data_IF_373776055003
#
_entry.id   IF_373776055003
#
_cell.length_a   1.000
_cell.length_b   1.000
_cell.length_c   1.000
_cell.angle_alpha   90.00
_cell.angle_beta   90.00
_cell.angle_gamma   90.00
#
_symmetry.space_group_name_H-M   'P 1'
#
loop_
_entity.id
_entity.type
_entity.pdbx_description
1 polymer ?
#
# COMPACT_ATOMS: atom_id res chain seq x y z
N UNK A 1 0.86 -4.06 5.01
CA UNK A 1 0.19 -4.10 6.62
C UNK A 1 -0.05 -2.68 6.95
N UNK A 2 -0.42 -1.78 6.17
CA UNK A 2 -1.07 -0.31 6.35
C UNK A 2 -2.48 -0.58 6.05
N UNK A 3 -2.70 -1.28 4.81
CA UNK A 3 -3.85 -1.03 3.97
C UNK A 3 -4.96 -2.06 4.97
N UNK A 4 -4.19 -2.86 5.98
CA UNK A 4 -4.83 -3.70 6.91
C UNK A 4 -5.47 -2.65 8.28
N UNK A 5 -4.16 -1.96 8.53
CA UNK A 5 -4.52 -0.92 9.07
C UNK A 5 -5.45 -0.12 9.14
N UNK A 6 -5.63 0.40 7.69
CA UNK A 6 -6.82 1.73 7.37
C UNK A 6 -8.27 1.20 7.61
N UNK A 7 -8.13 -0.66 6.75
CA UNK A 7 -9.50 -1.10 7.04
C UNK A 7 -9.80 -1.09 8.63
N UNK A 8 -9.16 -0.92 9.64
CA UNK A 8 -9.74 -0.92 10.30
C UNK A 8 -9.98 1.13 11.60
N UNK A 9 -9.75 1.46 10.90
CA UNK A 9 -10.91 2.89 10.58
C UNK A 9 -10.46 3.50 11.79
N UNK A 10 -9.94 3.32 13.14
CA UNK A 10 -9.76 3.84 14.37
C UNK A 10 -8.34 4.79 14.65
N UNK A 11 -8.91 5.84 15.41
CA UNK A 11 -7.74 6.44 15.61
C UNK A 11 -6.43 6.14 16.02
N UNK A 12 -6.59 5.30 16.66
CA UNK A 12 -5.41 4.67 16.94
C UNK A 12 -4.62 3.98 15.79
N UNK A 13 -4.90 3.23 14.51
CA UNK A 13 -4.90 3.00 13.59
C UNK A 13 -4.06 4.23 12.98
N UNK A 14 -4.68 5.26 12.93
CA UNK A 14 -4.50 6.32 11.72
C UNK A 14 -3.18 7.37 12.34
N UNK A 15 -2.87 6.97 13.63
CA UNK A 15 -1.83 7.84 14.34
C UNK A 15 -0.82 6.19 13.56
N UNK A 16 -0.68 4.89 14.09
CA UNK A 16 0.18 4.08 13.91
C UNK A 16 0.62 4.27 11.96
N UNK A 17 -0.41 4.72 11.48
CA UNK A 17 0.41 4.75 9.80
C UNK A 17 0.77 6.18 9.75
N UNK A 18 0.65 7.25 10.56
CA UNK A 18 1.22 8.39 10.49
C UNK A 18 2.71 8.08 11.10
N UNK A 19 3.04 7.45 11.75
CA UNK A 19 4.46 7.18 12.56
C UNK A 19 5.32 6.60 11.10
N UNK A 20 4.64 5.79 10.19
CA UNK A 20 4.96 5.21 9.15
C UNK A 20 5.26 6.07 7.79
N UNK A 21 3.91 6.37 7.72
CA UNK A 21 4.34 7.11 6.02
C UNK A 21 4.15 8.64 6.73
N UNK A 22 5.25 9.66 5.93
CA UNK A 22 5.63 11.09 6.17
C UNK A 22 4.59 11.79 5.69
N UNK A 23 4.02 11.41 4.81
CA UNK A 23 2.86 12.65 3.84
C UNK A 23 1.54 12.26 4.26
N UNK A 24 1.10 13.53 5.25
CA UNK A 24 -0.63 13.30 5.35
C UNK A 24 -1.31 13.08 4.38
N UNK A 25 -1.28 13.83 3.31
CA UNK A 25 -2.35 13.52 1.90
C UNK A 25 -2.36 11.97 1.94
N UNK A 26 -0.84 11.41 1.76
CA UNK A 26 -1.15 9.92 1.36
C UNK A 26 -1.66 9.08 2.40
N UNK A 27 -2.04 9.58 3.32
CA UNK A 27 -2.44 8.86 4.74
C UNK A 27 -3.69 9.27 4.53
N UNK A 28 -4.86 10.33 4.17
CA UNK A 28 -6.09 10.48 4.48
C UNK A 28 -6.34 10.02 3.05
N UNK A 29 -5.73 9.86 1.79
CA UNK A 29 -6.32 8.70 0.78
C UNK A 29 -6.13 7.51 0.86
N UNK A 30 -5.49 6.98 1.88
CA UNK A 30 -4.80 5.46 2.24
C UNK A 30 -6.61 5.19 2.55
N UNK A 31 -6.96 6.06 4.08
CA UNK A 31 -8.39 5.49 4.42
C UNK A 31 -9.57 6.43 3.69
N UNK A 32 -9.51 7.27 3.22
CA UNK A 32 -10.98 7.36 2.28
C UNK A 32 -11.10 6.95 1.30
N UNK A 33 -10.04 6.82 0.11
CA UNK A 33 -10.02 5.86 -0.89
C UNK A 33 -9.61 4.44 -1.34
N UNK A 34 -8.33 3.89 -0.37
CA UNK A 34 -8.07 2.89 -0.87
C UNK A 34 -8.72 1.87 0.09
N UNK A 35 -8.24 1.87 0.98
CA UNK A 35 -9.18 0.99 2.32
C UNK A 35 -10.70 0.38 2.08
N UNK A 36 -11.50 1.57 1.80
CA UNK A 36 -13.29 0.83 1.00
C UNK A 36 -12.86 0.19 0.12
N UNK A 37 -12.13 0.60 -1.13
CA UNK A 37 -12.14 -0.66 -2.36
C UNK A 37 -11.25 -2.09 -1.75
N UNK A 38 -11.03 -2.35 -0.78
CA UNK A 38 -10.61 -3.64 -0.09
C UNK A 38 -11.13 -3.90 0.85
N UNK A 39 -12.49 -3.62 1.25
CA UNK A 39 -13.16 -3.62 2.29
C UNK A 39 -13.32 -5.04 2.49
N UNK A 40 -13.54 -5.85 1.24
CA UNK A 40 -14.11 -7.36 1.37
C UNK A 40 -12.90 -8.39 1.20
N UNK A 41 -11.82 -7.89 0.70
CA UNK A 41 -10.79 -8.48 0.33
C UNK A 41 -9.87 -8.94 1.83
N UNK A 42 -9.43 -9.93 2.16
CA UNK A 42 -9.09 -10.11 2.75
C UNK A 42 -7.44 -10.82 3.03
N UNK A 43 -6.69 -9.72 2.53
CA UNK A 43 -5.38 -9.73 2.29
C UNK A 43 -4.56 -10.08 0.87
N UNK A 44 -3.57 -9.87 0.06
CA UNK A 44 -2.81 -9.98 -1.10
C UNK A 44 -3.17 -8.83 -1.82
N UNK A 45 -3.17 -7.86 -0.79
CA UNK A 45 -3.44 -6.13 -1.93
C UNK A 45 -2.45 -5.71 -2.62
N UNK A 46 -0.97 -6.09 -3.18
CA UNK A 46 -0.11 -5.74 -3.61
C UNK A 46 0.17 -7.36 -5.15
N UNK A 47 0.09 -6.83 -6.20
CA UNK A 47 0.77 -7.86 -7.63
C UNK A 47 1.74 -7.38 -7.44
N UNK A 48 2.94 -8.23 -8.12
CA UNK A 48 4.43 -8.38 -8.27
C UNK A 48 4.08 -8.77 -9.79
N UNK A 49 4.30 -7.77 -10.88
CA UNK A 49 5.07 -8.32 -12.54
C UNK A 49 6.54 -7.91 -12.83
N UNK A 50 6.69 -9.29 -13.28
CA UNK A 50 9.17 -9.18 -13.37
C UNK A 50 8.84 -8.91 -14.84
N UNK A 51 9.55 -7.42 -14.90
CA UNK A 51 9.90 -6.94 -15.97
C UNK A 51 11.27 -7.24 -17.12
N UNK A 52 11.95 -8.13 -15.97
CA UNK A 52 13.32 -8.61 -16.63
C UNK A 52 14.24 -7.31 -16.01
N UNK A 53 15.71 -7.95 -16.00
CA UNK A 53 16.78 -7.41 -15.28
C UNK A 53 16.76 -5.59 -16.31
N UNK A 54 17.30 -4.52 -15.66
CA UNK A 54 17.75 -3.01 -15.58
C UNK A 54 18.61 -3.36 -16.54
N UNK A 55 18.74 -2.43 -17.36
CA UNK A 55 19.91 -2.47 -18.68
C UNK A 55 20.86 -1.25 -17.84
N UNK A 56 22.22 -2.09 -17.84
CA UNK A 56 23.30 -1.20 -16.75
C UNK A 56 23.70 -2.19 -15.76
N UNK A 57 23.39 -2.53 -14.68
CA UNK A 57 23.50 -3.27 -13.58
C UNK A 57 23.15 -4.40 -13.67
N UNK A 58 22.27 -4.66 -14.96
CA UNK A 58 21.72 -6.22 -14.89
C UNK A 58 20.92 -6.58 -13.42
N UNK A 59 20.11 -5.51 -12.76
CA UNK A 59 19.45 -5.54 -11.84
C UNK A 59 17.98 -5.91 -11.77
N UNK A 60 17.46 -6.83 -11.01
CA UNK A 60 15.95 -7.63 -11.58
C UNK A 60 14.83 -6.50 -11.20
N UNK A 61 14.18 -6.01 -12.09
CA UNK A 61 12.95 -4.98 -11.93
C UNK A 61 11.63 -5.19 -12.00
N UNK A 62 10.56 -4.90 -11.32
CA UNK A 62 9.48 -5.25 -10.80
C UNK A 62 8.80 -4.39 -11.15
N UNK A 63 7.51 -4.47 -11.76
CA UNK A 63 6.37 -3.51 -11.50
C UNK A 63 5.79 -3.92 -10.80
N UNK A 64 5.05 -2.86 -9.62
CA UNK A 64 4.47 -3.50 -8.15
C UNK A 64 2.85 -2.81 -8.00
N UNK A 65 1.90 -3.42 -8.27
CA UNK A 65 0.79 -2.72 -8.63
C UNK A 65 -0.18 -2.92 -7.27
N UNK A 66 -1.29 -2.09 -6.44
CA UNK A 66 -2.23 -2.21 -5.98
C UNK A 66 -3.45 -3.27 -6.88
N UNK A 67 -3.97 -4.05 -6.69
CA UNK A 67 -5.03 -4.89 -7.20
C UNK A 67 -6.29 -4.85 -7.16
#
# INVERSE_FOLDING_TARGET
KLITLAKRGDLHARRQVLAYVYDEDVVAKLFDVIAPKYAERNGGYTRILKLGPRRGDAAEVVFLELV
#
